data_IF_521274252122
#
_entry.id   IF_521274252122
#
_cell.length_a   1.000
_cell.length_b   1.000
_cell.length_c   1.000
_cell.angle_alpha   90.00
_cell.angle_beta   90.00
_cell.angle_gamma   90.00
#
_symmetry.space_group_name_H-M   'P 1'
#
loop_
_entity.id
_entity.type
_entity.pdbx_description
1 polymer ?
#
# COMPACT_ATOMS: atom_id res chain seq x y z
N UNK A 1 13.09 6.71 21.89
CA UNK A 1 13.01 7.08 20.54
C UNK A 1 12.08 5.94 19.47
N UNK A 2 11.18 5.43 19.05
CA UNK A 2 10.51 5.48 18.53
C UNK A 2 11.55 4.82 17.03
N UNK A 3 11.52 3.60 16.92
CA UNK A 3 12.17 3.24 15.56
C UNK A 3 11.61 3.17 14.35
N UNK A 4 11.30 3.71 13.44
CA UNK A 4 10.36 3.42 12.72
C UNK A 4 10.94 2.27 11.40
N UNK A 5 9.90 1.71 11.06
CA UNK A 5 10.05 0.58 10.43
C UNK A 5 10.72 0.73 8.56
N UNK A 6 11.21 0.38 8.21
CA UNK A 6 11.65 -0.05 6.77
C UNK A 6 10.39 -0.29 5.49
N UNK A 7 10.01 0.55 4.25
CA UNK A 7 8.81 0.27 3.57
C UNK A 7 9.83 -0.73 2.40
N UNK A 8 9.19 -1.89 2.23
CA UNK A 8 9.61 -2.50 1.13
C UNK A 8 8.35 -2.87 0.03
N UNK A 9 8.65 -2.94 -0.94
CA UNK A 9 8.20 -2.82 -2.02
C UNK A 9 7.87 -4.04 -2.90
N UNK A 10 6.57 -4.79 -2.70
CA UNK A 10 6.47 -6.26 -3.75
C UNK A 10 6.03 -5.71 -4.76
N UNK A 11 7.04 -6.37 -5.68
CA UNK A 11 7.12 -6.75 -7.30
C UNK A 11 7.22 -5.32 -7.59
N UNK A 12 6.30 -5.05 -8.62
CA UNK A 12 6.67 -3.40 -9.45
C UNK A 12 6.18 -2.35 -8.49
N UNK A 13 5.32 -2.46 -7.33
CA UNK A 13 4.90 -1.48 -6.37
C UNK A 13 5.34 -0.21 -6.42
N UNK A 14 6.88 0.08 -6.68
CA UNK A 14 7.65 0.89 -6.02
C UNK A 14 7.94 1.97 -7.56
N UNK A 15 8.02 1.00 -8.69
CA UNK A 15 7.47 1.71 -10.33
C UNK A 15 6.50 1.97 -10.12
N UNK A 16 5.75 1.36 -9.69
CA UNK A 16 4.16 2.03 -10.27
C UNK A 16 3.73 3.10 -9.50
N UNK A 17 3.65 3.37 -7.99
CA UNK A 17 4.50 4.44 -7.39
C UNK A 17 4.85 5.46 -7.53
N UNK A 18 6.24 5.35 -8.61
CA UNK A 18 6.54 6.64 -8.64
C UNK A 18 5.95 7.41 -10.00
N UNK A 19 5.02 6.11 -10.53
CA UNK A 19 4.49 6.41 -12.12
C UNK A 19 3.40 7.69 -11.85
N UNK A 20 3.12 7.87 -10.40
CA UNK A 20 1.46 8.54 -9.95
C UNK A 20 2.14 10.36 -10.24
N UNK A 21 1.36 10.94 -10.92
CA UNK A 21 1.81 12.42 -11.17
C UNK A 21 2.30 12.74 -9.77
N UNK A 22 2.98 13.98 -9.95
CA UNK A 22 4.43 14.55 -8.67
C UNK A 22 3.18 14.55 -7.28
N UNK A 23 2.33 15.09 -7.13
CA UNK A 23 1.37 15.98 -5.84
C UNK A 23 1.46 14.29 -5.58
N UNK A 24 0.82 13.63 -6.09
CA UNK A 24 0.14 12.04 -5.96
C UNK A 24 1.13 11.68 -4.81
N UNK A 25 2.36 10.86 -5.50
CA UNK A 25 3.33 10.90 -5.44
C UNK A 25 4.14 11.11 -3.88
N UNK A 26 4.03 12.43 -4.10
CA UNK A 26 4.58 13.01 -2.77
C UNK A 26 3.89 12.72 -1.62
N UNK A 27 2.79 13.15 -1.86
CA UNK A 27 1.44 12.50 -0.69
C UNK A 27 1.52 11.17 -0.16
N UNK A 28 1.57 10.47 -1.33
CA UNK A 28 2.26 8.71 -1.46
C UNK A 28 3.27 8.34 0.34
N UNK A 29 4.51 8.92 -0.31
CA UNK A 29 5.22 9.47 0.31
C UNK A 29 5.66 10.02 1.70
N UNK A 30 4.18 11.15 1.72
CA UNK A 30 4.29 11.54 3.36
C UNK A 30 3.13 10.33 4.39
N UNK A 31 2.38 9.84 3.36
CA UNK A 31 1.01 8.87 3.93
C UNK A 31 2.30 7.30 4.63
N UNK A 32 2.93 6.91 3.59
CA UNK A 32 4.15 6.05 4.01
C UNK A 32 4.74 6.16 5.27
N UNK A 33 5.40 7.13 4.95
CA UNK A 33 6.58 7.79 6.25
C UNK A 33 5.38 8.16 7.89
N UNK A 34 4.09 8.54 7.43
CA UNK A 34 3.68 8.28 9.18
C UNK A 34 3.37 6.75 9.57
N UNK A 35 2.58 5.72 8.45
CA UNK A 35 2.62 3.98 8.90
C UNK A 35 3.71 3.74 9.27
N UNK A 36 5.22 4.24 8.83
CA UNK A 36 6.64 3.68 9.04
C UNK A 36 7.09 4.57 10.87
N UNK A 37 6.14 5.14 11.04
CA UNK A 37 6.11 6.18 12.07
C UNK A 37 4.90 5.65 13.25
N UNK A 38 4.63 4.38 12.80
CA UNK A 38 3.69 3.93 13.80
C UNK A 38 2.30 4.79 13.77
N UNK A 39 1.92 5.79 12.99
CA UNK A 39 0.97 6.33 13.00
C UNK A 39 -0.17 5.83 11.60
N UNK A 40 -1.26 6.45 11.64
CA UNK A 40 -2.61 5.53 10.89
C UNK A 40 -2.68 6.84 9.70
N UNK A 41 -2.53 6.22 8.29
CA UNK A 41 -2.85 7.12 7.13
C UNK A 41 -3.71 7.71 7.69
N UNK A 42 -3.91 8.75 7.10
CA UNK A 42 -4.93 10.04 6.92
C UNK A 42 -6.31 9.64 6.43
N UNK A 43 -6.46 9.20 5.14
CA UNK A 43 -7.41 8.28 4.48
C UNK A 43 -7.51 6.67 4.31
N UNK A 44 -8.06 5.84 5.13
CA UNK A 44 -7.67 4.34 4.88
C UNK A 44 -8.70 3.30 5.45
N UNK A 45 -8.44 2.26 4.53
CA UNK A 45 -10.01 1.39 5.11
C UNK A 45 -9.08 0.10 5.25
N UNK A 46 -9.90 -1.01 5.99
CA UNK A 46 -9.09 -2.09 5.50
C UNK A 46 -9.69 -2.70 4.35
N UNK A 47 -8.69 -3.74 4.10
CA UNK A 47 -8.98 -4.62 2.35
C UNK A 47 -8.77 -6.23 2.69
N UNK A 48 -9.79 -6.95 3.93
CA UNK A 48 -9.41 -7.97 3.57
C UNK A 48 -10.10 -8.81 3.24
N UNK A 49 -10.70 -8.47 1.60
CA UNK A 49 -10.93 -9.01 0.67
C UNK A 49 -8.91 -9.52 0.06
N UNK A 50 -8.40 -8.74 0.56
CA UNK A 50 -6.96 -9.10 -0.20
C UNK A 50 -6.04 -9.94 0.80
N UNK A 51 -6.42 -9.61 2.30
CA UNK A 51 -5.59 -10.47 3.34
C UNK A 51 -6.07 -9.75 4.60
N UNK A 52 -5.43 -10.76 5.22
CA UNK A 52 -5.87 -10.32 6.67
C UNK A 52 -4.84 -9.18 6.77
N UNK A 53 -5.27 -7.97 7.30
CA UNK A 53 -4.16 -6.90 7.90
C UNK A 53 -4.02 -6.58 6.70
N UNK A 54 -4.27 -6.26 6.01
CA UNK A 54 -3.87 -5.41 4.72
C UNK A 54 -4.82 -3.99 4.73
N UNK A 55 -4.28 -3.12 4.60
CA UNK A 55 -4.94 -1.92 4.55
C UNK A 55 -5.18 -0.86 3.24
N UNK A 56 -6.03 -0.59 2.89
CA UNK A 56 -5.89 0.92 1.84
C UNK A 56 -5.88 2.15 2.22
N UNK A 57 -4.58 2.59 1.71
CA UNK A 57 -4.27 3.94 1.53
C UNK A 57 -5.14 4.83 0.59
N UNK A 58 -5.92 6.00 0.92
CA UNK A 58 -6.30 6.59 -0.25
C UNK A 58 -5.69 7.77 -0.36
N UNK A 59 -5.90 8.24 -1.73
CA UNK A 59 -5.13 9.48 -1.82
C UNK A 59 -6.02 10.36 -3.21
N UNK A 60 -6.17 11.39 -3.30
CA UNK A 60 -7.00 11.91 -3.69
C UNK A 60 -6.21 13.39 -4.55
N UNK A 61 -6.03 13.78 -5.39
CA UNK A 61 -5.50 14.86 -6.17
C UNK A 61 -6.50 15.55 -7.18
N UNK A 62 -5.66 16.50 -8.04
CA UNK A 62 -6.81 17.10 -9.43
C UNK A 62 -6.25 16.16 -10.44
N UNK A 63 -5.75 15.09 -10.49
CA UNK A 63 -5.00 14.34 -11.46
C UNK A 63 -6.38 13.39 -11.39
N UNK A 64 -6.69 12.43 -10.08
CA UNK A 64 -7.88 11.59 -9.50
C UNK A 64 -7.66 10.71 -8.59
N UNK A 65 -8.15 9.75 -8.34
CA UNK A 65 -7.79 9.25 -7.34
C UNK A 65 -6.89 7.87 -7.44
N UNK A 66 -6.04 7.87 -6.04
CA UNK A 66 -4.81 6.47 -6.35
C UNK A 66 -5.16 5.78 -4.89
N UNK A 67 -4.29 4.22 -5.13
CA UNK A 67 -4.46 3.56 -3.77
C UNK A 67 -3.10 2.88 -3.60
N UNK A 68 -3.22 2.64 -2.57
CA UNK A 68 -1.78 1.94 -1.81
C UNK A 68 -2.18 0.88 -1.33
N UNK A 69 -1.89 -0.27 -1.28
CA UNK A 69 -2.49 -1.34 -0.51
C UNK A 69 -1.20 -2.35 0.47
N UNK A 70 -1.45 -2.11 1.77
CA UNK A 70 -0.08 -2.28 1.96
C UNK A 70 -0.35 -2.91 3.52
N UNK A 71 0.74 -3.78 4.02
CA UNK A 71 0.61 -4.53 5.14
C UNK A 71 1.99 -4.13 6.44
N UNK A 72 1.54 -3.59 7.76
CA UNK A 72 2.09 -3.36 8.84
C UNK A 72 2.09 -4.26 9.79
N UNK A 73 1.89 -5.63 10.09
CA UNK A 73 1.61 -6.43 10.94
C UNK A 73 3.09 -7.07 11.20
N UNK A 74 3.77 -7.37 10.06
CA UNK A 74 5.51 -7.16 10.19
C UNK A 74 5.78 -6.68 11.50
N UNK A 75 6.79 -7.81 11.86
CA UNK A 75 7.81 -6.78 12.80
C UNK A 75 8.81 -6.51 11.61
N UNK A 76 9.48 -6.56 10.84
CA UNK A 76 10.47 -6.11 10.19
C UNK A 76 10.15 -5.48 8.96
N UNK A 77 8.85 -5.08 8.94
CA UNK A 77 9.12 -3.89 7.61
C UNK A 77 7.51 -3.34 7.31
N UNK A 78 7.20 -2.46 6.70
CA UNK A 78 5.56 -2.17 5.99
C UNK A 78 6.05 -3.02 4.42
N UNK A 79 5.27 -3.64 4.30
CA UNK A 79 4.92 -4.09 2.67
C UNK A 79 3.87 -3.51 1.50
N UNK A 80 4.24 -2.76 1.10
CA UNK A 80 3.70 -1.85 -0.25
C UNK A 80 3.64 -3.35 -1.03
N UNK A 81 2.02 -3.71 -1.42
CA UNK A 81 1.62 -4.55 -1.92
C UNK A 81 0.99 -4.46 -3.45
N UNK A 82 0.93 -3.19 -3.65
CA UNK A 82 0.10 -2.73 -5.07
C UNK A 82 -0.35 -1.18 -4.88
N UNK A 83 0.58 -0.38 -5.97
CA UNK A 83 0.23 0.93 -5.83
C UNK A 83 -0.50 1.30 -7.08
N UNK A 84 -2.24 2.19 -7.32
CA UNK A 84 -2.21 1.75 -8.19
C UNK A 84 -3.64 3.40 -8.77
N UNK A 85 -3.91 4.07 -9.96
CA UNK A 85 -4.86 4.31 -9.79
C UNK A 85 -5.84 4.57 -9.73
N UNK A 86 -7.12 4.58 -9.40
CA UNK A 86 -8.32 4.34 -9.20
C UNK A 86 -9.26 4.85 -10.48
N UNK A 87 -9.45 4.01 -11.37
CA UNK A 87 -10.66 4.60 -12.44
C UNK A 87 -12.25 4.52 -12.07
N UNK A 88 -12.12 3.36 -11.32
CA UNK A 88 -13.65 3.12 -11.40
C UNK A 88 -13.97 3.11 -9.29
N UNK A 89 -15.83 3.21 -9.63
CA UNK A 89 -16.07 3.22 -8.12
C UNK A 89 -15.50 2.10 -7.39
N UNK A 90 -15.40 0.99 -7.41
CA UNK A 90 -14.84 -0.69 -6.55
C UNK A 90 -13.30 -0.63 -7.40
N UNK A 91 -12.40 -1.02 -6.31
CA UNK A 91 -11.18 -1.68 -6.93
C UNK A 91 -11.74 -2.36 -7.87
N UNK A 92 -10.56 -3.12 -9.17
CA UNK A 92 -11.05 -3.70 -10.01
C UNK A 92 -10.53 -5.12 -9.64
N UNK A 93 -11.05 -5.96 -10.46
CA UNK A 93 -10.83 -7.27 -9.60
C UNK A 93 -9.00 -7.81 -10.35
N UNK A 94 -8.75 -7.27 -11.51
CA UNK A 94 -7.17 -7.31 -11.57
C UNK A 94 -5.93 -6.95 -10.44
N UNK A 95 -6.71 -5.31 -9.93
CA UNK A 95 -6.03 -5.17 -8.51
C UNK A 95 -6.11 -5.61 -7.09
N UNK A 96 -7.27 -6.64 -7.14
CA UNK A 96 -7.04 -7.12 -5.82
C UNK A 96 -6.72 -8.47 -6.57
N UNK A 97 -6.51 -9.05 -7.23
CA UNK A 97 -5.86 -10.73 -7.82
C UNK A 97 -4.31 -10.11 -7.56
N UNK A 98 -4.06 -9.22 -8.18
CA UNK A 98 -2.82 -8.97 -7.87
C UNK A 98 -2.14 -8.50 -6.56
N UNK A 99 -2.88 -7.99 -5.76
CA UNK A 99 -2.21 -7.78 -4.40
C UNK A 99 -2.29 -8.78 -3.67
N UNK A 100 -3.77 -10.06 -3.79
CA UNK A 100 -3.55 -10.86 -3.05
C UNK A 100 -3.06 -12.11 -3.56
N UNK A 101 -1.85 -11.93 -4.63
CA UNK A 101 -1.06 -12.94 -5.23
C UNK A 101 0.15 -12.58 -4.38
N UNK A 102 0.28 -11.28 -4.58
CA UNK A 102 1.43 -10.60 -3.70
C UNK A 102 1.55 -11.10 -2.24
N UNK A 103 0.37 -10.81 -1.74
CA UNK A 103 0.44 -10.88 -0.09
C UNK A 103 0.91 -12.73 0.28
N UNK A 104 -0.12 -13.93 -0.37
CA UNK A 104 0.06 -15.22 -0.62
C UNK A 104 1.87 -14.75 -0.56
N UNK A 105 2.57 -14.75 -1.57
CA UNK A 105 4.14 -15.02 -1.85
C UNK A 105 4.79 -13.88 -0.43
N UNK A 106 4.20 -13.49 -0.14
CA UNK A 106 4.99 -12.54 1.26
C UNK A 106 4.88 -13.39 2.31
N UNK A 107 3.79 -14.16 2.64
CA UNK A 107 3.30 -14.92 3.54
C UNK A 107 4.03 -16.15 3.11
N UNK A 108 4.66 -16.69 2.40
CA UNK A 108 5.62 -18.01 2.05
C UNK A 108 6.93 -17.20 2.49
N UNK A 109 7.28 -16.51 2.03
CA UNK A 109 8.92 -16.26 1.93
C UNK A 109 8.83 -15.65 3.49
N UNK A 110 7.97 -15.23 4.16
CA UNK A 110 8.08 -15.24 5.93
C UNK A 110 7.98 -16.46 6.55
N UNK A 111 7.53 -17.23 6.39
CA UNK A 111 7.37 -18.59 7.02
C UNK A 111 6.10 -18.95 7.11
N UNK A 112 4.82 -18.06 7.11
CA UNK A 112 3.53 -17.79 7.49
C UNK A 112 2.61 -18.60 6.92
#
# INVERSE_FOLDING_TARGET
MADSKPVEFCGSSLEDLRAFPLTARREAGHQLDRVQNGREPDDWKPMTSVGRGVTEIRIRDEAGAFRILYVAKFADAIYVLHCFPKKTEKTSQADLELAARRYRELLKESGQ
#
